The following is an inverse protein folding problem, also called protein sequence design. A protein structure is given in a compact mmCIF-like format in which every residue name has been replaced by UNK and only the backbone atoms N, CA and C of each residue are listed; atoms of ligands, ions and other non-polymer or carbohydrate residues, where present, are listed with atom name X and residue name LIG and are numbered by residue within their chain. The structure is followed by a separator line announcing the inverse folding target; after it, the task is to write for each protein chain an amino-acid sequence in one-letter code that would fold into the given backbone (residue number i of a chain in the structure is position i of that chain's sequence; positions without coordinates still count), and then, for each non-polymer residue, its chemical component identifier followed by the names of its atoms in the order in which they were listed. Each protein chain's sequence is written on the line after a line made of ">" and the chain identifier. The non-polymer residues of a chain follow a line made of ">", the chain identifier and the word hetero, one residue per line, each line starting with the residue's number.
data_IF_595229538263
#
_entry.id   IF_595229538263
#
_cell.length_a   1.000
_cell.length_b   1.000
_cell.length_c   1.000
_cell.angle_alpha   90.00
_cell.angle_beta   90.00
_cell.angle_gamma   90.00
#
_symmetry.space_group_name_H-M   'P 1'
#
loop_
_entity.id
_entity.type
_entity.pdbx_description
1 polymer ?
#
# COMPACT_ATOMS: atom_id res chain seq x y z
N UNK A 1 -11.93 -30.94 -33.11
CA UNK A 1 -11.73 -29.17 -32.16
C UNK A 1 -12.33 -29.13 -30.93
N UNK A 2 -11.77 -28.88 -30.02
CA UNK A 2 -12.85 -28.93 -28.64
C UNK A 2 -13.17 -27.51 -29.29
N UNK A 3 -14.39 -27.11 -28.68
CA UNK A 3 -15.47 -25.90 -28.47
C UNK A 3 -15.20 -25.68 -27.25
N UNK A 4 -13.75 -24.05 -27.18
CA UNK A 4 -14.35 -23.29 -25.58
C UNK A 4 -15.48 -22.19 -25.21
N UNK A 5 -16.30 -22.89 -24.54
CA UNK A 5 -17.21 -21.33 -23.95
C UNK A 5 -16.94 -20.40 -23.76
N UNK A 6 -17.48 -19.40 -24.97
CA UNK A 6 -17.27 -17.88 -24.75
C UNK A 6 -18.80 -17.48 -24.44
N UNK A 7 -18.29 -17.58 -22.66
CA UNK A 7 -18.75 -16.15 -21.74
C UNK A 7 -18.38 -16.84 -20.29
N UNK A 8 -17.39 -16.28 -20.23
CA UNK A 8 -16.61 -15.89 -18.92
C UNK A 8 -17.08 -14.66 -18.57
N UNK A 9 -18.44 -15.06 -17.87
CA UNK A 9 -19.05 -13.66 -17.47
C UNK A 9 -18.69 -12.54 -16.63
N UNK A 10 -17.83 -12.14 -16.79
CA UNK A 10 -16.86 -10.93 -16.83
C UNK A 10 -17.48 -9.63 -17.27
N UNK A 11 -18.36 -9.64 -16.54
CA UNK A 11 -18.89 -8.06 -16.98
C UNK A 11 -18.01 -6.97 -16.60
N UNK A 12 -17.21 -6.45 -17.99
CA UNK A 12 -16.50 -4.99 -17.46
C UNK A 12 -17.15 -4.01 -16.80
N UNK A 13 -18.60 -3.87 -16.10
CA UNK A 13 -19.01 -2.88 -15.74
C UNK A 13 -17.83 -2.32 -14.53
N UNK A 14 -17.12 -3.23 -14.22
CA UNK A 14 -15.88 -2.76 -12.68
C UNK A 14 -14.73 -2.24 -13.20
N UNK A 15 -14.52 -2.31 -14.46
CA UNK A 15 -13.14 -1.83 -15.02
C UNK A 15 -13.36 -0.55 -14.61
N UNK A 16 -13.97 0.62 -14.94
CA UNK A 16 -13.46 2.09 -15.25
C UNK A 16 -13.55 2.05 -13.05
N UNK A 17 -13.81 1.46 -12.19
CA UNK A 17 -13.89 1.37 -10.80
C UNK A 17 -12.41 1.29 -10.67
N UNK A 18 -12.46 -0.04 -11.10
CA UNK A 18 -10.59 -0.81 -10.83
C UNK A 18 -9.76 0.32 -10.87
N UNK A 19 -9.53 1.14 -12.63
CA UNK A 19 -8.58 1.22 -12.76
C UNK A 19 -8.47 2.73 -12.29
N UNK A 20 -9.68 3.36 -11.49
CA UNK A 20 -9.66 4.38 -10.88
C UNK A 20 -8.72 4.26 -9.66
N UNK A 21 -9.01 2.90 -8.91
CA UNK A 21 -8.12 2.44 -6.91
C UNK A 21 -6.75 2.02 -7.51
N UNK A 22 -6.54 1.45 -9.08
CA UNK A 22 -5.28 1.53 -9.39
C UNK A 22 -4.19 2.77 -9.09
N UNK A 23 -4.65 3.50 -9.94
CA UNK A 23 -4.86 5.00 -10.35
C UNK A 23 -4.14 5.88 -8.54
N UNK A 24 -4.74 5.77 -7.91
CA UNK A 24 -5.14 6.45 -6.43
C UNK A 24 -4.38 5.44 -5.58
N UNK A 25 -3.59 3.80 -5.86
CA UNK A 25 -2.88 3.81 -4.97
C UNK A 25 -1.39 4.02 -5.12
N UNK A 26 -1.25 4.22 -6.61
CA UNK A 26 -0.32 4.29 -7.46
C UNK A 26 0.71 6.08 -7.53
N UNK A 27 -0.65 6.76 -6.87
CA UNK A 27 -0.48 8.39 -6.69
C UNK A 27 -0.19 7.87 -5.05
N UNK A 28 -0.76 7.00 -4.36
CA UNK A 28 -0.18 7.12 -2.84
C UNK A 28 1.03 6.78 -2.96
N UNK A 29 1.74 5.54 -3.70
CA UNK A 29 2.97 4.92 -3.56
C UNK A 29 4.06 6.18 -3.97
N UNK A 30 3.22 6.24 -5.36
CA UNK A 30 4.78 7.90 -5.54
C UNK A 30 4.98 8.68 -4.53
N UNK A 31 4.10 9.24 -3.86
CA UNK A 31 3.29 10.12 -3.16
C UNK A 31 4.68 9.33 -1.32
N UNK A 32 4.39 8.52 -0.96
CA UNK A 32 5.41 7.59 -0.04
C UNK A 32 6.80 7.83 -0.06
N UNK A 33 7.12 7.40 -1.09
CA UNK A 33 8.64 6.85 -2.42
C UNK A 33 9.16 8.58 -2.26
N UNK A 34 8.25 9.76 -2.56
CA UNK A 34 9.35 11.26 -2.30
C UNK A 34 9.19 11.62 -0.83
N UNK A 35 8.16 11.25 0.03
CA UNK A 35 7.73 11.49 1.35
C UNK A 35 8.43 10.91 2.50
N UNK A 36 9.62 10.50 2.42
CA UNK A 36 10.13 9.97 3.31
C UNK A 36 9.94 10.32 5.20
N UNK A 37 9.49 11.77 5.21
CA UNK A 37 9.20 12.31 6.14
C UNK A 37 8.19 12.05 7.41
N UNK A 38 6.94 11.20 6.02
CA UNK A 38 6.01 10.59 6.48
C UNK A 38 6.21 9.72 7.89
N UNK A 39 7.49 8.99 7.55
CA UNK A 39 7.39 7.54 8.47
C UNK A 39 8.01 8.20 9.45
N UNK A 40 8.44 9.80 10.13
CA UNK A 40 9.13 10.10 10.84
C UNK A 40 8.42 10.84 11.86
N UNK A 41 7.47 11.47 11.78
CA UNK A 41 6.30 12.22 13.11
C UNK A 41 4.76 11.63 13.12
N UNK A 42 4.31 11.60 14.14
CA UNK A 42 3.11 11.57 14.39
C UNK A 42 2.39 9.69 14.60
N UNK A 43 2.92 9.17 13.76
CA UNK A 43 2.76 8.28 13.50
C UNK A 43 2.35 6.97 14.69
N UNK A 44 3.08 7.25 15.71
CA UNK A 44 2.97 6.68 16.95
C UNK A 44 1.44 6.58 16.95
N UNK A 45 0.86 7.73 17.43
CA UNK A 45 -1.06 7.62 17.91
C UNK A 45 -1.56 6.99 16.38
N UNK A 46 -1.18 6.81 15.39
CA UNK A 46 -2.14 6.16 14.06
C UNK A 46 -2.13 4.92 14.79
N UNK A 47 -1.58 4.02 15.19
CA UNK A 47 -1.57 2.66 15.88
C UNK A 47 -0.58 2.31 16.86
N UNK A 48 -1.05 3.23 18.67
CA UNK A 48 -0.61 3.18 19.60
C UNK A 48 0.10 1.55 19.65
N UNK A 49 -0.66 0.75 19.28
CA UNK A 49 -0.69 -0.93 20.45
C UNK A 49 0.41 -1.38 19.19
N UNK A 50 0.67 -1.42 18.07
CA UNK A 50 1.09 -1.84 17.33
C UNK A 50 2.88 -0.98 17.21
N UNK A 51 3.03 0.04 17.40
CA UNK A 51 4.12 1.03 17.94
C UNK A 51 4.47 0.38 19.10
N UNK A 52 4.09 0.41 20.19
CA UNK A 52 4.30 -0.34 21.22
C UNK A 52 5.19 -1.72 21.04
N UNK A 53 4.59 -2.67 20.34
CA UNK A 53 5.22 -3.61 20.16
C UNK A 53 6.36 -3.79 19.34
N UNK A 54 6.39 -3.07 18.51
CA UNK A 54 7.61 -2.71 17.13
C UNK A 54 8.45 -2.11 17.45
N UNK A 55 8.17 -0.91 17.79
CA UNK A 55 9.17 -0.03 17.96
C UNK A 55 9.31 0.24 20.23
N UNK A 56 8.48 0.10 21.09
CA UNK A 56 8.89 0.43 22.14
C UNK A 56 9.45 -0.82 22.69
N UNK A 57 8.74 -1.76 22.45
CA UNK A 57 9.42 -2.99 22.97
C UNK A 57 11.30 -2.66 23.13
N UNK A 58 12.10 -2.42 21.62
CA UNK A 58 13.56 -2.11 21.28
C UNK A 58 13.55 -1.19 22.17
N UNK A 59 13.18 -0.27 22.59
CA UNK A 59 13.29 1.06 23.08
C UNK A 59 14.01 0.98 24.31
N UNK A 60 15.11 1.45 24.86
CA UNK A 60 16.20 1.21 25.62
C UNK A 60 15.81 1.97 26.91
N UNK A 61 16.43 1.49 28.15
CA UNK A 61 15.82 2.81 29.38
C UNK A 61 16.00 4.16 29.61
N UNK A 62 17.02 4.22 28.98
CA UNK A 62 18.03 5.71 28.70
C UNK A 62 16.99 6.28 27.67
N UNK A 63 16.71 5.97 26.24
CA UNK A 63 15.80 6.50 25.37
C UNK A 63 14.37 7.19 25.42
N UNK A 64 14.22 5.96 26.63
CA UNK A 64 12.42 6.49 27.61
C UNK A 64 12.85 7.13 28.36
N UNK A 65 14.05 7.34 29.24
CA UNK A 65 14.03 8.59 29.85
C UNK A 65 14.40 9.64 28.98
N UNK A 66 14.66 9.82 28.40
CA UNK A 66 15.64 10.94 27.15
C UNK A 66 14.18 11.53 26.66
N UNK A 67 13.49 10.59 25.94
CA UNK A 67 12.02 10.94 25.39
C UNK A 67 10.84 11.19 26.69
N UNK A 68 10.61 11.17 27.70
CA UNK A 68 10.65 11.19 29.08
C UNK A 68 10.69 12.73 29.30
N UNK A 69 11.73 13.21 29.29
CA UNK A 69 12.54 14.39 29.82
C UNK A 69 12.03 15.04 28.64
N UNK A 70 12.10 15.15 27.28
CA UNK A 70 11.70 16.08 26.31
C UNK A 70 10.03 16.32 26.61
N UNK A 71 9.36 15.03 26.61
CA UNK A 71 7.91 14.96 26.67
C UNK A 71 7.19 15.85 27.65
N UNK A 72 8.12 15.53 28.75
CA UNK A 72 7.38 16.04 29.92
C UNK A 72 6.89 14.96 30.97
N UNK A 73 6.33 15.45 32.12
CA UNK A 73 5.51 14.46 32.99
C UNK A 73 3.90 14.40 32.52
N UNK A 74 3.52 15.59 31.95
CA UNK A 74 2.15 15.57 31.15
C UNK A 74 2.01 14.55 30.06
N UNK A 75 3.14 15.18 29.56
CA UNK A 75 2.85 14.20 27.59
C UNK A 75 3.03 13.01 28.04
N UNK A 76 4.11 12.09 28.91
CA UNK A 76 3.82 11.05 29.56
C UNK A 76 2.66 10.67 29.51
N UNK A 77 1.77 10.98 30.49
CA UNK A 77 0.58 10.74 31.24
C UNK A 77 -0.39 10.83 30.20
N UNK A 78 -0.30 11.76 29.33
CA UNK A 78 -1.10 12.26 27.99
C UNK A 78 -1.06 10.65 27.01
N UNK A 79 -0.31 10.09 26.61
CA UNK A 79 0.33 9.34 25.65
C UNK A 79 -0.28 7.80 26.02
N UNK A 80 0.09 7.73 27.34
CA UNK A 80 -0.54 6.59 28.11
C UNK A 80 -1.70 6.67 28.50
N UNK A 81 -2.52 7.49 28.94
CA UNK A 81 -3.93 7.65 28.48
C UNK A 81 -4.69 7.03 26.85
N UNK A 82 -3.78 7.79 26.27
CA UNK A 82 -4.60 7.46 24.32
C UNK A 82 -3.98 6.07 24.05
N UNK A 83 -2.59 6.04 24.46
CA UNK A 83 -2.70 4.34 24.30
C UNK A 83 -3.72 2.96 24.99
N UNK A 84 -4.29 3.43 26.43
CA UNK A 84 -4.66 2.61 27.42
C UNK A 84 -6.08 2.40 26.52
N UNK A 85 -6.39 3.70 26.45
CA UNK A 85 -8.18 4.01 25.39
C UNK A 85 -7.62 3.47 24.04
N UNK A 86 -6.73 3.44 22.67
CA UNK A 86 -6.91 2.57 22.41
C UNK A 86 -6.99 0.89 22.10
N UNK A 87 -6.01 0.61 23.06
CA UNK A 87 -5.99 -0.47 23.24
C UNK A 87 -7.53 -1.29 24.36
N UNK A 88 -8.15 -0.76 24.63
CA UNK A 88 -10.05 -0.86 25.04
C UNK A 88 -10.32 -1.12 23.82
N UNK A 89 -10.43 0.15 22.22
CA UNK A 89 -11.07 0.30 21.49
C UNK A 89 -10.91 -1.36 20.35
N UNK A 90 -9.59 -1.53 20.51
CA UNK A 90 -9.28 -2.55 19.82
C UNK A 90 -9.88 -3.76 19.82
N UNK A 91 -9.72 -4.33 21.49
CA UNK A 91 -10.75 -4.99 22.09
C UNK A 91 -12.36 -4.89 21.80
N UNK A 92 -12.95 -3.77 21.59
CA UNK A 92 -14.16 -3.87 21.41
C UNK A 92 -14.38 -3.75 19.78
N UNK A 93 -13.33 -3.58 18.79
CA UNK A 93 -13.55 -2.80 17.52
C UNK A 93 -12.13 -3.92 17.09
N UNK A 94 -12.12 -5.31 17.15
CA UNK A 94 -10.80 -5.93 16.55
C UNK A 94 -11.07 -5.68 14.85
N UNK A 95 -10.09 -5.35 14.03
CA UNK A 95 -10.25 -4.94 12.61
C UNK A 95 -9.94 -6.45 12.11
N UNK A 96 -10.36 -6.87 11.16
CA UNK A 96 -10.82 -8.11 10.30
C UNK A 96 -8.84 -8.29 9.75
N UNK A 97 -8.27 -6.83 9.31
CA UNK A 97 -7.64 -6.68 8.41
C UNK A 97 -6.05 -5.96 9.39
N UNK A 98 -6.48 -6.30 10.64
CA UNK A 98 -5.31 -5.72 11.35
C UNK A 98 -4.00 -6.84 11.23
N UNK A 99 -3.28 -6.87 11.21
CA UNK A 99 -1.64 -7.62 11.34
C UNK A 99 -1.73 -8.39 12.60
N UNK A 100 -2.30 -7.45 14.06
CA UNK A 100 -2.67 -8.28 15.04
C UNK A 100 -3.75 -8.65 15.43
N UNK A 101 -4.18 -9.53 16.34
CA UNK A 101 -5.54 -9.77 17.05
C UNK A 101 -4.84 -8.98 18.52
N UNK A 102 -6.05 -8.98 18.82
CA UNK A 102 -5.89 -8.68 20.74
C UNK A 102 -6.91 -9.05 20.84
N UNK A 103 -6.89 -10.26 22.11
CA UNK A 103 -7.71 -10.79 22.65
C UNK A 103 -7.57 -10.27 24.31
N UNK A 104 -8.71 -10.38 25.29
CA UNK A 104 -8.99 -9.97 26.65
C UNK A 104 -8.56 -11.86 27.54
N UNK A 105 -7.85 -11.68 28.02
CA UNK A 105 -7.35 -12.78 29.04
C UNK A 105 -8.09 -12.74 30.30
N UNK A 106 -8.05 -14.24 30.80
CA UNK A 106 -9.20 -14.30 31.43
C UNK A 106 -9.05 -13.55 33.01
N UNK A 107 -7.48 -12.78 33.29
CA UNK A 107 -7.69 -11.72 34.66
C UNK A 107 -7.24 -10.35 33.81
N UNK A 108 -8.15 -10.17 32.68
CA UNK A 108 -8.07 -8.77 32.43
C UNK A 108 -6.57 -8.42 31.55
N UNK A 109 -5.78 -9.04 31.44
CA UNK A 109 -4.60 -9.03 30.97
C UNK A 109 -4.79 -8.92 29.03
N UNK A 110 -4.70 -8.15 28.13
CA UNK A 110 -4.49 -8.28 27.53
C UNK A 110 -3.18 -9.16 26.06
N UNK A 111 -3.85 -9.75 25.33
CA UNK A 111 -2.73 -10.87 25.11
C UNK A 111 -3.36 -10.40 23.49
N UNK A 112 -1.90 -10.31 22.91
CA UNK A 112 -1.76 -10.47 21.80
C UNK A 112 -1.89 -11.68 21.38
N UNK A 113 -2.64 -12.51 20.71
CA UNK A 113 -2.84 -13.80 20.44
C UNK A 113 -1.81 -14.71 19.45
N UNK A 114 -1.27 -13.85 18.83
CA UNK A 114 0.27 -14.76 18.02
C UNK A 114 1.47 -14.17 18.80
N UNK A 115 2.01 -15.35 19.12
CA UNK A 115 3.13 -15.01 20.16
C UNK A 115 4.62 -15.23 18.95
N UNK A 116 4.24 -16.07 18.04
CA UNK A 116 5.05 -16.18 16.86
C UNK A 116 5.68 -15.06 15.77
N UNK A 117 4.94 -13.73 16.32
CA UNK A 117 5.05 -12.30 14.82
C UNK A 117 6.21 -11.18 15.93
N UNK A 118 7.12 -11.67 16.52
CA UNK A 118 7.47 -11.07 17.29
C UNK A 118 8.86 -10.50 16.67
N UNK A 119 9.05 -9.22 16.11
CA UNK A 119 10.60 -9.37 15.28
C UNK A 119 11.90 -9.57 16.37
N UNK A 120 12.59 -10.43 15.71
CA UNK A 120 13.86 -10.75 16.76
C UNK A 120 14.68 -9.54 16.79
N UNK A 121 14.40 -8.20 16.35
CA UNK A 121 15.48 -6.93 16.36
C UNK A 121 14.76 -6.02 15.80
N UNK A 122 15.52 -4.36 16.78
CA UNK A 122 14.94 -3.57 16.11
C UNK A 122 14.23 -2.83 14.81
N UNK A 123 15.34 -3.11 13.87
CA UNK A 123 16.02 -2.80 12.82
C UNK A 123 14.41 -3.73 11.67
N UNK A 124 13.88 -4.49 12.36
CA UNK A 124 12.44 -5.65 11.61
C UNK A 124 11.63 -5.01 12.30
N UNK A 125 11.62 -4.56 13.34
CA UNK A 125 10.65 -3.81 13.86
C UNK A 125 10.14 -2.76 13.35
N UNK A 126 11.40 -1.87 12.81
CA UNK A 126 11.22 -1.05 12.08
C UNK A 126 10.57 -0.93 11.00
N UNK A 127 10.96 -1.92 10.39
CA UNK A 127 10.50 -2.13 8.42
C UNK A 127 9.10 -2.65 9.12
N UNK A 128 9.08 -3.64 9.56
CA UNK A 128 7.55 -3.98 10.06
C UNK A 128 6.72 -2.86 9.94
N UNK A 129 7.10 -1.94 10.92
CA UNK A 129 6.16 -0.91 11.24
C UNK A 129 5.91 0.17 10.16
N UNK A 130 6.95 0.47 9.47
CA UNK A 130 7.13 1.16 8.14
C UNK A 130 6.17 0.51 7.30
N UNK A 131 6.18 -0.36 6.76
CA UNK A 131 5.59 -1.91 5.85
C UNK A 131 3.78 -1.37 6.14
N UNK A 132 3.42 -1.64 7.36
CA UNK A 132 2.38 -1.29 8.07
C UNK A 132 1.80 -0.09 8.24
N UNK A 133 2.27 1.00 8.41
CA UNK A 133 2.07 2.48 8.77
C UNK A 133 1.85 2.76 6.96
N UNK A 134 2.84 2.52 5.65
CA UNK A 134 2.83 2.35 4.26
C UNK A 134 1.01 1.77 3.71
N UNK A 135 0.60 0.53 4.39
CA UNK A 135 -0.28 -0.44 3.86
C UNK A 135 -1.53 0.12 4.44
N UNK A 136 -1.42 0.99 5.19
CA UNK A 136 -2.49 1.62 6.14
C UNK A 136 -2.92 3.25 4.87
N UNK A 137 -1.39 3.44 4.61
CA UNK A 137 -1.65 4.76 4.14
C UNK A 137 -2.03 4.49 2.72
N UNK A 138 -1.72 3.56 2.02
CA UNK A 138 -2.17 2.98 0.86
C UNK A 138 -3.62 2.86 0.80
N UNK A 139 -3.82 2.10 2.15
CA UNK A 139 -5.73 1.70 1.98
C UNK A 139 -6.20 2.87 2.00
N UNK A 140 -5.94 4.43 2.64
CA UNK A 140 -6.55 5.47 3.20
C UNK A 140 -7.20 5.48 4.28
N UNK A 141 -6.68 4.41 5.14
CA UNK A 141 -7.48 4.47 6.56
C UNK A 141 -6.16 4.80 7.88
N UNK A 142 -5.69 6.33 7.15
CA UNK A 142 -5.05 7.10 8.03
C UNK A 142 -6.02 8.45 7.66
N UNK A 143 -6.42 8.67 9.25
CA UNK A 143 -7.22 9.52 9.55
C UNK A 143 -7.13 11.44 9.43
N UNK A 144 -5.55 11.18 10.25
CA UNK A 144 -4.92 12.57 10.19
C UNK A 144 -4.54 12.97 8.92
N UNK A 145 -4.05 12.11 8.16
CA UNK A 145 -3.90 12.79 6.75
C UNK A 145 -5.10 13.60 5.34
N UNK A 146 -4.54 14.35 4.51
CA UNK A 146 -5.69 14.99 3.13
C UNK A 146 -5.02 13.75 2.49
N UNK A 147 -5.74 13.02 2.00
CA UNK A 147 -5.75 12.26 1.13
C UNK A 147 -6.33 13.30 -0.09
N UNK A 148 -6.63 13.89 -0.04
CA UNK A 148 -7.00 14.69 -1.31
C UNK A 148 -6.19 15.05 -2.01
N UNK A 149 -4.93 15.84 -1.14
CA UNK A 149 -3.37 16.25 -1.46
C UNK A 149 -3.17 15.38 -2.57
N UNK A 150 -3.11 14.11 -2.39
CA UNK A 150 -2.65 12.94 -3.41
C UNK A 150 -3.69 12.55 -4.46
N UNK A 151 -4.44 11.88 -4.18
CA UNK A 151 -6.00 11.49 -4.50
C UNK A 151 -5.60 12.11 -6.15
N UNK A 152 -6.44 13.60 -6.05
CA UNK A 152 -6.22 14.09 -6.75
C UNK A 152 -5.08 14.64 -7.63
N UNK A 153 -4.07 14.58 -6.88
CA UNK A 153 -2.86 15.33 -8.03
C UNK A 153 -2.24 14.78 -9.38
N UNK A 154 -2.47 15.27 -10.23
CA UNK A 154 -1.84 14.22 -11.59
C UNK A 154 -0.27 14.83 -11.12
N UNK A 155 0.49 15.14 -10.59
CA UNK A 155 2.03 15.40 -10.82
C UNK A 155 2.69 13.75 -9.95
N UNK A 156 1.56 13.15 -9.01
CA UNK A 156 2.12 11.92 -8.26
C UNK A 156 1.60 10.72 -10.13
N UNK A 157 0.98 11.10 -11.02
CA UNK A 157 0.52 9.76 -11.70
C UNK A 157 2.10 9.22 -12.55
N UNK A 158 2.22 8.48 -12.59
CA UNK A 158 3.52 7.44 -12.99
C UNK A 158 3.51 8.14 -14.54
N UNK A 159 3.88 9.27 -15.05
CA UNK A 159 4.76 9.61 -16.30
C UNK A 159 5.79 9.17 -16.59
N UNK A 160 6.17 7.64 -16.21
CA UNK A 160 7.42 7.73 -16.17
C UNK A 160 7.95 7.53 -17.92
N UNK A 161 8.84 8.01 -18.88
CA UNK A 161 9.08 7.71 -20.07
C UNK A 161 9.27 6.47 -20.50
N UNK A 162 9.79 5.17 -19.37
CA UNK A 162 9.91 4.11 -19.87
C UNK A 162 8.28 3.17 -20.35
N UNK A 163 7.18 3.87 -20.30
CA UNK A 163 6.38 3.29 -21.00
C UNK A 163 6.55 3.77 -22.32
N UNK A 164 6.70 4.95 -22.67
CA UNK A 164 7.02 5.63 -24.06
C UNK A 164 8.34 4.46 -24.49
N UNK A 165 9.32 4.37 -23.50
CA UNK A 165 10.67 3.83 -24.32
C UNK A 165 10.21 2.26 -24.93
N UNK A 166 10.08 1.85 -23.98
CA UNK A 166 9.04 0.25 -24.57
C UNK A 166 8.75 0.10 -25.33
N UNK A 167 7.65 1.47 -25.56
CA UNK A 167 6.26 1.56 -26.70
C UNK A 167 7.69 2.02 -28.55
N UNK A 168 8.58 2.79 -27.91
CA UNK A 168 9.44 3.26 -28.81
C UNK A 168 10.39 2.24 -29.39
N UNK A 169 10.79 1.47 -27.98
CA UNK A 169 11.83 0.07 -28.84
C UNK A 169 11.21 -1.16 -29.48
N UNK A 170 9.96 -1.22 -29.08
CA UNK A 170 8.47 -1.80 -30.00
C UNK A 170 8.98 -1.73 -31.53
N UNK A 171 9.42 -2.60 -32.36
CA UNK A 171 9.69 -2.56 -33.39
C UNK A 171 7.49 -2.95 -34.44
N UNK A 172 7.26 -1.89 -35.09
CA UNK A 172 5.64 -2.69 -35.08
C UNK A 172 6.29 -3.64 -35.89
N UNK A 173 5.57 -4.85 -35.42
CA UNK A 173 5.13 -5.96 -36.15
C UNK A 173 4.23 -6.48 -36.89
N UNK A 174 4.03 -6.94 -38.12
CA UNK A 174 2.99 -7.65 -38.73
C UNK A 174 2.93 -9.10 -38.96
N UNK A 175 1.53 -9.46 -38.24
CA UNK A 175 0.95 -10.53 -38.27
C UNK A 175 -0.45 -10.85 -39.10
N UNK A 176 0.25 -11.94 -39.87
CA UNK A 176 -0.75 -12.19 -41.47
C UNK A 176 -0.94 -13.83 -40.48
N UNK A 177 -2.20 -14.53 -40.51
CA UNK A 177 -2.30 -15.99 -40.44
C UNK A 177 -1.47 -16.63 -39.94
N UNK A 178 -1.09 -16.13 -38.72
CA UNK A 178 -0.09 -16.86 -37.30
C UNK A 178 1.05 -16.53 -37.64
N UNK A 179 1.87 -16.02 -38.97
CA UNK A 179 3.10 -15.53 -39.61
C UNK A 179 3.27 -14.45 -39.08
N UNK A 180 4.44 -13.99 -38.05
CA UNK A 180 4.73 -12.81 -37.18
C UNK A 180 5.84 -11.76 -38.07
N UNK A 181 6.43 -10.76 -38.46
CA UNK A 181 7.32 -10.29 -38.90
C UNK A 181 7.49 -10.26 -40.25
N UNK A 182 8.70 -9.86 -40.64
CA UNK A 182 9.20 -9.79 -42.37
C UNK A 182 8.69 -10.69 -42.72
N UNK A 183 8.33 -12.61 -42.51
CA UNK A 183 7.53 -12.95 -42.92
C UNK A 183 6.05 -12.87 -43.16
N UNK A 184 5.47 -12.13 -42.36
CA UNK A 184 4.19 -11.77 -42.48
C UNK A 184 4.13 -10.52 -43.58
N UNK A 185 4.77 -9.67 -43.75
CA UNK A 185 4.91 -8.68 -44.80
C UNK A 185 4.73 -9.45 -46.60
N UNK A 186 5.39 -10.56 -46.33
CA UNK A 186 5.83 -10.68 -47.94
C UNK A 186 4.28 -11.43 -48.32
N UNK A 187 3.37 -12.09 -46.99
CA UNK A 187 2.26 -12.44 -46.72
C UNK A 187 0.83 -11.08 -47.16
N UNK A 188 1.38 -9.90 -47.19
CA UNK A 188 0.36 -8.87 -47.21
C UNK A 188 -0.09 -8.39 -48.95
N UNK A 189 -1.12 -9.40 -49.26
CA UNK A 189 -1.44 -8.94 -50.09
C UNK A 189 -2.53 -7.58 -50.37
N UNK A 190 -2.00 -6.33 -50.55
CA UNK A 190 -2.20 -4.89 -50.59
C UNK A 190 -3.32 -5.31 -51.69
N UNK A 191 -4.64 -5.15 -51.42
CA UNK A 191 -5.34 -4.48 -52.64
C UNK A 191 -5.57 -3.15 -52.36
N UNK A 192 -4.43 -2.60 -52.59
CA UNK A 192 -4.50 -0.83 -52.85
C UNK A 192 -5.05 -0.36 -54.12
N UNK A 193 -6.22 -0.74 -53.87
CA UNK A 193 -7.52 -0.13 -54.68
C UNK A 193 -7.31 1.58 -54.76
N UNK A 194 -6.57 2.09 -55.51
CA UNK A 194 -5.94 3.50 -56.31
C UNK A 194 -7.26 3.35 -57.39
N UNK A 195 -8.05 3.78 -57.15
CA UNK A 195 -9.73 4.24 -57.69
C UNK A 195 -9.28 5.29 -58.36
N UNK A 196 -8.51 5.20 -60.31
CA UNK A 196 -8.36 6.44 -60.61
C UNK A 196 -9.57 7.15 -61.17
N UNK A 197 -9.78 7.70 -60.58
CA UNK A 197 -11.37 9.16 -61.02
C UNK A 197 -11.16 9.87 -62.30
#
# INVERSE_FOLDING_TARGET
>A
MPHFPKDSGFTVKDAPSAQKAVTVKNRRKRYLDLHPEYFSAGLELADPLLYDRLIRRFQTTQEREAEGRAKGFSGVLETDLLRSEAKMDAISHPDPNAMMSYTRGPDGEILAEDRDEIPPNKEEGERLWRWEMGLRFMQGNDSDFDYKTVDQNDDYDDHTDEQDQYFEDEEPEWVVDGTRGDDARLNLQGETGIQDF
#
